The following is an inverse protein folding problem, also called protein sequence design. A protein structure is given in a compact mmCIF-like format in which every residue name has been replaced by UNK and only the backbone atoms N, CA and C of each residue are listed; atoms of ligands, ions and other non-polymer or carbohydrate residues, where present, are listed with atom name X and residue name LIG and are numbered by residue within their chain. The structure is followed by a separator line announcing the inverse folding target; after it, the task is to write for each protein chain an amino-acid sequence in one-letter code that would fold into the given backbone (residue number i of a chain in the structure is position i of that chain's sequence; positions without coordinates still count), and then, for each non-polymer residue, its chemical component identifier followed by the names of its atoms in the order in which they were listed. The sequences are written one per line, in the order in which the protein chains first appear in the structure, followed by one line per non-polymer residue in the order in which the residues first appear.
data_IF_633844704588
#
_entry.id   IF_633844704588
#
_cell.length_a   1.000
_cell.length_b   1.000
_cell.length_c   1.000
_cell.angle_alpha   90.00
_cell.angle_beta   90.00
_cell.angle_gamma   90.00
#
_symmetry.space_group_name_H-M   'P 1'
#
loop_
_entity.id
_entity.type
_entity.pdbx_description
1 polymer ?
#
# COMPACT_ATOMS: atom_id res chain seq x y z
N UNK A 1 11.58 11.04 8.27
CA UNK A 1 11.31 10.35 7.00
C UNK A 1 10.18 9.48 7.20
N UNK A 2 9.20 9.77 6.18
CA UNK A 2 8.15 8.49 5.85
C UNK A 2 8.98 7.73 4.86
N UNK A 3 9.31 6.47 4.77
CA UNK A 3 9.31 5.51 3.90
C UNK A 3 8.70 4.42 3.93
N UNK A 4 8.70 3.93 2.19
CA UNK A 4 8.17 2.10 2.63
C UNK A 4 8.92 0.91 2.68
N UNK A 5 8.30 -0.07 3.66
CA UNK A 5 8.81 -1.09 4.11
C UNK A 5 9.92 -1.45 3.09
N UNK A 6 8.81 -1.41 1.88
CA UNK A 6 10.19 -2.40 0.52
C UNK A 6 11.73 -1.83 0.64
N UNK A 7 11.66 -0.35 0.52
CA UNK A 7 12.90 0.47 0.52
C UNK A 7 13.88 0.91 2.26
N UNK A 8 12.92 0.96 2.86
CA UNK A 8 13.44 0.89 4.34
C UNK A 8 14.03 -0.50 5.22
N UNK A 9 13.28 -1.60 4.91
CA UNK A 9 13.99 -2.77 5.66
C UNK A 9 15.21 -3.23 4.96
N UNK A 10 15.34 -3.45 4.34
CA UNK A 10 16.99 -3.68 3.96
C UNK A 10 17.67 -2.31 4.73
N UNK A 11 17.43 -1.22 5.34
CA UNK A 11 18.56 -0.14 5.54
C UNK A 11 18.76 -0.51 7.41
N UNK A 12 17.88 -0.71 7.49
CA UNK A 12 16.92 -0.88 8.95
C UNK A 12 17.78 -2.23 9.60
N UNK A 13 18.02 -3.07 8.25
CA UNK A 13 19.02 -4.50 9.01
C UNK A 13 20.08 -4.22 9.00
N UNK A 14 20.83 -3.68 7.97
CA UNK A 14 21.90 -3.39 8.01
C UNK A 14 22.06 -1.93 9.05
N UNK A 15 21.44 -1.85 10.15
CA UNK A 15 21.59 -0.65 11.19
C UNK A 15 21.73 0.50 10.83
N UNK A 16 21.89 0.58 9.60
CA UNK A 16 21.77 2.40 8.91
C UNK A 16 20.70 3.33 9.80
N UNK A 17 19.18 2.85 9.61
CA UNK A 17 18.32 3.77 10.16
C UNK A 17 17.44 2.91 11.13
N UNK A 18 17.14 3.83 12.05
CA UNK A 18 16.35 2.78 12.85
C UNK A 18 15.18 3.11 12.97
N UNK A 19 13.84 2.52 12.81
CA UNK A 19 12.63 1.96 12.60
C UNK A 19 12.30 3.11 13.91
N UNK A 20 11.11 3.77 13.69
CA UNK A 20 10.43 4.16 15.22
C UNK A 20 9.05 3.61 15.21
N UNK A 21 8.28 3.86 14.13
CA UNK A 21 7.16 3.02 14.26
C UNK A 21 6.62 2.84 12.67
N UNK A 22 5.61 2.10 12.72
CA UNK A 22 5.33 1.42 10.81
C UNK A 22 3.82 2.61 10.82
N UNK A 23 3.35 3.03 9.75
CA UNK A 23 2.43 4.01 9.29
C UNK A 23 0.74 3.15 9.20
N UNK A 24 0.65 1.49 8.82
CA UNK A 24 -0.43 0.75 9.11
C UNK A 24 -0.91 0.28 10.05
N UNK A 25 -2.04 0.01 9.90
CA UNK A 25 -2.95 -0.50 11.08
C UNK A 25 -2.19 -1.42 12.00
N UNK A 26 -1.52 -2.62 11.18
CA UNK A 26 -1.02 -3.69 11.53
C UNK A 26 0.46 -3.63 11.57
N UNK A 27 1.29 -4.48 12.33
CA UNK A 27 2.46 -4.37 11.73
C UNK A 27 2.84 -4.93 10.57
N UNK A 28 4.24 -4.72 10.02
CA UNK A 28 4.74 -5.25 9.04
C UNK A 28 5.60 -7.17 9.71
N UNK A 29 5.29 -7.96 8.76
CA UNK A 29 6.12 -9.37 8.93
C UNK A 29 7.48 -8.82 8.93
N UNK A 30 7.94 -8.23 8.41
CA UNK A 30 9.06 -7.58 7.55
C UNK A 30 9.71 -6.86 9.30
N UNK A 31 9.05 -6.85 9.81
CA UNK A 31 9.50 -5.62 11.20
C UNK A 31 9.15 -5.89 12.17
N UNK A 32 8.75 -6.82 12.68
CA UNK A 32 7.40 -7.42 13.69
C UNK A 32 7.66 -6.48 14.79
N UNK A 33 8.82 -6.20 15.30
CA UNK A 33 9.11 -5.24 16.64
C UNK A 33 9.46 -4.10 16.38
N UNK A 34 8.66 -3.28 14.79
CA UNK A 34 8.20 -2.26 15.12
C UNK A 34 6.95 -1.86 15.20
N UNK A 35 6.77 -1.31 16.59
CA UNK A 35 4.86 -1.02 16.29
C UNK A 35 4.50 -0.32 15.84
N UNK A 36 2.92 -0.16 15.12
CA UNK A 36 2.33 1.06 14.46
C UNK A 36 2.36 2.04 14.95
N UNK A 37 1.98 3.20 14.76
CA UNK A 37 1.64 4.66 15.27
C UNK A 37 0.31 4.40 16.44
N UNK A 38 -1.03 4.00 15.70
CA UNK A 38 -1.64 3.13 16.45
C UNK A 38 -1.21 2.69 17.91
N UNK A 39 -0.41 1.64 18.25
CA UNK A 39 -0.24 1.13 19.40
C UNK A 39 0.59 2.25 19.87
N UNK A 40 1.41 3.07 19.39
CA UNK A 40 2.00 4.01 20.04
C UNK A 40 1.38 5.93 20.06
N UNK A 41 0.07 5.60 20.52
CA UNK A 41 -0.70 6.40 20.91
C UNK A 41 -1.63 7.64 19.64
N UNK A 42 -1.30 6.90 18.65
CA UNK A 42 -2.22 8.21 17.60
C UNK A 42 -3.17 6.66 16.99
N UNK A 43 -4.20 6.46 18.02
CA UNK A 43 -5.37 5.79 17.09
C UNK A 43 -6.28 6.21 15.97
N UNK A 44 -6.54 5.03 15.59
CA UNK A 44 -6.81 5.79 14.12
C UNK A 44 -6.01 5.78 13.13
N UNK A 45 -4.50 5.76 13.33
CA UNK A 45 -3.76 6.47 11.92
C UNK A 45 -3.03 4.70 11.23
N UNK A 46 -3.74 5.01 10.13
CA UNK A 46 -3.71 3.92 9.25
C UNK A 46 -3.36 4.96 8.05
N UNK A 47 -1.66 4.82 7.07
CA UNK A 47 -1.92 5.13 5.76
C UNK A 47 -0.92 4.33 5.39
N UNK A 48 -1.08 3.55 4.74
CA UNK A 48 0.18 2.16 3.94
C UNK A 48 0.05 2.97 2.80
N UNK A 49 1.40 2.37 2.19
CA UNK A 49 1.51 2.97 0.85
C UNK A 49 1.12 1.69 -0.29
N UNK A 50 0.07 1.93 -1.82
CA UNK A 50 -0.44 0.78 -2.35
C UNK A 50 0.26 0.98 -3.49
N UNK A 51 -0.02 -0.29 -4.36
CA UNK A 51 -0.08 0.09 -6.20
C UNK A 51 -0.99 -0.48 -6.36
N UNK A 52 -1.50 -0.48 -7.50
CA UNK A 52 -2.60 -0.50 -8.55
C UNK A 52 -2.43 -0.89 -10.27
N UNK A 53 -2.71 -1.89 -10.88
CA UNK A 53 -2.97 -1.54 -12.38
C UNK A 53 -4.09 -1.25 -12.69
N UNK A 54 -4.19 -0.05 -13.31
CA UNK A 54 -5.15 1.04 -14.18
C UNK A 54 -4.38 0.82 -15.99
N UNK A 55 -5.41 1.52 -16.17
CA UNK A 55 -6.00 0.96 -18.15
C UNK A 55 -6.44 2.55 -17.97
N UNK A 56 -6.12 3.08 -19.77
CA UNK A 56 -6.75 4.36 -20.04
C UNK A 56 -8.04 4.25 -20.16
N UNK A 57 -8.98 5.85 -20.34
CA UNK A 57 -10.32 5.71 -20.35
C UNK A 57 -10.95 5.01 -21.69
N UNK A 58 -11.52 4.39 -21.71
CA UNK A 58 -12.35 3.50 -23.67
C UNK A 58 -11.52 2.90 -23.60
N UNK A 59 -10.81 1.84 -22.38
CA UNK A 59 -10.01 1.05 -23.05
C UNK A 59 -10.87 -0.45 -23.39
N UNK A 60 -11.41 -1.24 -23.94
CA UNK A 60 -12.26 -1.82 -24.30
C UNK A 60 -12.20 -2.93 -22.87
N UNK A 61 -13.89 -3.75 -22.78
CA UNK A 61 -14.55 -4.36 -21.70
C UNK A 61 -13.67 -5.95 -21.80
N UNK A 62 -13.03 -5.95 -22.98
CA UNK A 62 -12.65 -6.97 -23.37
C UNK A 62 -11.17 -7.44 -22.72
N UNK A 63 -10.41 -6.27 -22.98
CA UNK A 63 -8.88 -5.71 -22.38
C UNK A 63 -9.09 -5.57 -20.98
N UNK A 64 -10.20 -5.00 -20.61
CA UNK A 64 -10.17 -4.98 -18.90
C UNK A 64 -10.60 -6.12 -18.33
N UNK A 65 -11.29 -6.82 -19.02
CA UNK A 65 -11.43 -8.18 -18.30
C UNK A 65 -10.34 -9.12 -17.93
N UNK A 66 -9.57 -9.22 -19.50
CA UNK A 66 -8.61 -10.47 -19.14
C UNK A 66 -7.34 -9.77 -18.14
N UNK A 67 -6.93 -8.11 -18.19
CA UNK A 67 -6.25 -7.38 -17.50
C UNK A 67 -6.96 -8.09 -15.64
N UNK A 68 -7.97 -7.87 -15.28
CA UNK A 68 -8.53 -8.18 -14.03
C UNK A 68 -8.49 -9.62 -13.80
N UNK A 69 -8.67 -10.70 -14.64
CA UNK A 69 -8.68 -12.06 -14.73
C UNK A 69 -7.08 -12.61 -14.56
N UNK A 70 -6.24 -11.92 -15.06
CA UNK A 70 -4.90 -12.55 -14.73
C UNK A 70 -4.29 -11.62 -13.05
N UNK A 71 -4.45 -10.30 -13.17
CA UNK A 71 -4.06 -9.88 -12.19
C UNK A 71 -4.31 -10.94 -10.85
N UNK A 72 -5.97 -11.47 -10.98
CA UNK A 72 -6.87 -12.17 -9.74
C UNK A 72 -5.75 -13.24 -9.55
N UNK A 73 -5.46 -14.03 -10.80
CA UNK A 73 -4.50 -15.87 -10.18
C UNK A 73 -3.17 -15.36 -10.14
N UNK A 74 -2.78 -14.13 -10.10
CA UNK A 74 -1.29 -13.67 -10.08
C UNK A 74 -1.22 -13.78 -7.78
N UNK A 75 -2.32 -14.08 -7.19
CA UNK A 75 -2.93 -14.35 -6.00
C UNK A 75 -2.47 -15.96 -6.33
N UNK A 76 -2.44 -16.82 -6.62
CA UNK A 76 -2.05 -18.30 -6.74
C UNK A 76 -1.13 -18.46 -6.66
N UNK A 77 0.05 -17.59 -7.50
CA UNK A 77 0.72 -17.60 -7.96
C UNK A 77 2.00 -17.71 -6.83
N UNK A 78 2.13 -18.77 -6.20
CA UNK A 78 3.26 -18.80 -4.59
C UNK A 78 4.91 -18.38 -5.03
N UNK A 79 5.36 -18.58 -6.11
CA UNK A 79 6.37 -17.70 -6.33
C UNK A 79 6.24 -16.10 -6.37
N UNK A 80 5.28 -15.71 -6.75
CA UNK A 80 5.08 -14.28 -6.55
C UNK A 80 4.40 -13.53 -5.61
N UNK A 81 3.64 -14.08 -4.62
CA UNK A 81 3.48 -14.26 -3.27
C UNK A 81 4.71 -14.29 -2.55
N UNK A 82 5.56 -15.27 -2.75
CA UNK A 82 6.48 -15.22 -1.98
C UNK A 82 7.59 -14.02 -1.97
N UNK A 83 7.85 -13.81 -3.54
CA UNK A 83 8.16 -12.63 -4.14
C UNK A 83 8.51 -11.24 -3.40
N UNK A 84 6.84 -10.61 -3.05
CA UNK A 84 6.22 -9.93 -2.58
C UNK A 84 6.66 -9.76 -1.39
N UNK A 85 5.65 -10.83 -0.87
CA UNK A 85 6.37 -10.54 0.43
C UNK A 85 7.00 -10.46 1.21
N UNK A 86 8.59 -11.36 0.66
CA UNK A 86 10.20 -10.94 0.78
C UNK A 86 10.23 -9.55 0.78
N UNK A 87 10.04 -8.81 0.46
CA UNK A 87 9.91 -7.11 0.09
C UNK A 87 8.54 -6.49 0.96
N UNK A 88 7.85 -7.19 1.68
CA UNK A 88 6.92 -6.77 2.65
C UNK A 88 5.83 -6.09 1.59
N UNK A 89 5.49 -6.46 0.29
CA UNK A 89 4.26 -6.29 0.12
C UNK A 89 3.08 -7.40 0.11
N UNK A 90 2.13 -7.11 0.23
CA UNK A 90 1.01 -7.85 0.63
C UNK A 90 0.44 -7.86 -1.01
N UNK A 91 0.05 -8.94 -1.74
CA UNK A 91 -0.66 -9.02 -2.91
C UNK A 91 -2.09 -9.34 -2.39
N UNK A 92 -2.80 -7.93 -2.82
CA UNK A 92 -4.10 -8.07 -2.33
C UNK A 92 -4.95 -8.04 -3.33
N UNK A 93 -5.71 -8.93 -3.45
CA UNK A 93 -6.59 -9.31 -5.18
C UNK A 93 -8.21 -8.58 -4.95
N UNK A 94 -7.84 -7.28 -5.09
CA UNK A 94 -9.18 -6.84 -5.31
C UNK A 94 -10.21 -6.65 -6.51
N UNK A 95 -12.03 -6.53 -6.17
CA UNK A 95 -12.44 -6.28 -7.20
C UNK A 95 -12.41 -4.79 -7.65
N UNK A 96 -12.97 -5.00 -9.64
CA UNK A 96 -12.63 -3.75 -9.39
C UNK A 96 -13.80 -2.31 -9.04
N UNK A 97 -14.79 -2.99 -8.45
CA UNK A 97 -15.59 -2.36 -7.40
C UNK A 97 -14.58 -1.29 -5.97
N UNK A 98 -14.24 -2.43 -5.16
CA UNK A 98 -13.40 -1.93 -4.31
C UNK A 98 -12.55 -1.38 -5.06
N UNK A 99 -11.74 -1.43 -6.12
CA UNK A 99 -10.38 -0.41 -6.38
C UNK A 99 -11.13 0.93 -6.65
N UNK A 100 -11.92 1.03 -7.47
CA UNK A 100 -12.99 2.25 -7.44
C UNK A 100 -13.26 2.92 -6.25
N UNK A 101 -13.79 1.82 -5.10
CA UNK A 101 -13.95 2.86 -4.09
C UNK A 101 -12.78 3.24 -3.44
N UNK A 102 -12.07 2.25 -3.14
CA UNK A 102 -10.70 2.83 -2.87
C UNK A 102 -9.82 4.52 -3.41
N UNK A 103 -9.96 4.30 -4.72
CA UNK A 103 -9.11 5.42 -5.06
C UNK A 103 -9.98 6.94 -4.96
N UNK A 104 -11.59 6.47 -4.77
CA UNK A 104 -12.33 7.81 -3.93
C UNK A 104 -11.88 8.47 -2.90
N UNK A 105 -11.96 7.25 -2.07
CA UNK A 105 -11.89 7.45 -0.24
C UNK A 105 -10.63 7.97 -0.56
N UNK A 106 -9.81 7.61 -0.83
CA UNK A 106 -8.32 7.80 -0.68
C UNK A 106 -8.12 9.37 -1.45
N UNK A 107 -8.53 9.81 -2.37
CA UNK A 107 -8.68 10.83 -3.24
C UNK A 107 -9.79 12.02 -2.30
N UNK A 108 -10.61 11.58 -1.31
CA UNK A 108 -10.88 12.34 -0.56
C UNK A 108 -10.59 12.78 0.95
N UNK A 109 -9.99 11.54 1.29
CA UNK A 109 -9.20 11.70 2.27
C UNK A 109 -7.71 12.44 2.46
N UNK A 110 -7.35 12.29 1.42
CA UNK A 110 -5.76 13.31 1.01
C UNK A 110 -6.28 14.32 0.92
N UNK A 111 -7.37 14.68 -0.02
CA UNK A 111 -7.78 16.34 -0.28
C UNK A 111 -8.30 16.69 0.95
N UNK A 112 -8.92 16.47 1.55
CA UNK A 112 -8.77 16.87 3.41
C UNK A 112 -7.25 17.43 3.97
N UNK A 113 -6.80 16.20 4.07
CA UNK A 113 -5.23 16.41 4.30
C UNK A 113 -4.90 17.70 4.08
N UNK A 114 -4.62 17.56 2.87
CA UNK A 114 -4.13 18.76 2.03
C UNK A 114 -4.20 20.03 2.40
N UNK A 115 -6.08 19.94 2.63
CA UNK A 115 -6.64 22.20 2.55
C UNK A 115 -6.44 22.13 4.35
N UNK A 116 -6.47 20.90 4.52
CA UNK A 116 -6.26 21.49 6.25
C UNK A 116 -4.96 21.95 6.59
N UNK A 117 -4.00 20.91 6.27
CA UNK A 117 -2.15 21.10 6.50
C UNK A 117 -2.09 22.53 5.64
N UNK A 118 -2.56 23.11 4.64
CA UNK A 118 -2.44 23.69 3.93
C UNK A 118 -1.12 23.49 2.86
N UNK A 119 -1.52 22.50 2.21
CA UNK A 119 -0.35 21.77 1.49
C UNK A 119 -0.38 22.20 -0.35
N UNK A 120 0.47 22.72 -1.01
CA UNK A 120 0.15 22.56 -2.37
C UNK A 120 0.58 21.83 -3.13
N UNK A 121 0.38 20.90 -4.47
CA UNK A 121 1.73 20.65 -5.57
C UNK A 121 2.05 22.48 -6.03
N UNK A 122 3.33 21.69 -6.23
CA UNK A 122 4.00 23.30 -6.88
C UNK A 122 3.16 23.18 -8.41
#
# INVERSE_FOLDING_TARGET
SIDTVVVAAPQIRAGKIKAIAVTTITRSSLLPDVPTLAESGYAGFDVGAWVALSAPAGTPDSVLKKLRDETARLRTVREIQDKFSALGVEVVGSSPDEFVARVKDEIQRYSRIAKAANIRAD
#
